data_IF_228213777673
#
_entry.id   IF_228213777673
#
_cell.length_a   1.000
_cell.length_b   1.000
_cell.length_c   1.000
_cell.angle_alpha   90.00
_cell.angle_beta   90.00
_cell.angle_gamma   90.00
#
_symmetry.space_group_name_H-M   'P 1'
#
loop_
_entity.id
_entity.type
_entity.pdbx_description
1 polymer ?
#
# COMPACT_ATOMS: atom_id res chain seq x y z
N UNK A 1 12.65 -34.50 -16.83
CA UNK A 1 11.79 -35.17 -16.16
C UNK A 1 11.18 -34.08 -15.35
N UNK A 2 9.71 -33.64 -15.08
CA UNK A 2 9.10 -32.52 -14.44
C UNK A 2 9.57 -32.57 -12.88
N UNK A 3 9.82 -31.66 -12.34
CA UNK A 3 10.65 -31.40 -11.27
C UNK A 3 9.30 -32.31 -9.95
N UNK A 4 9.51 -32.95 -8.99
CA UNK A 4 8.55 -33.56 -8.19
C UNK A 4 8.04 -32.80 -7.74
N UNK A 5 6.60 -33.53 -7.56
CA UNK A 5 5.16 -33.07 -7.10
C UNK A 5 5.39 -31.89 -5.49
N UNK A 6 6.31 -32.40 -4.64
CA UNK A 6 6.87 -32.24 -3.71
C UNK A 6 7.28 -30.32 -4.08
N UNK A 7 7.65 -29.89 -4.84
CA UNK A 7 8.38 -28.91 -4.76
C UNK A 7 7.30 -27.43 -4.88
N UNK A 8 6.21 -28.06 -5.59
CA UNK A 8 4.95 -27.40 -5.55
C UNK A 8 4.61 -26.74 -3.84
N UNK A 9 4.15 -27.81 -2.80
CA UNK A 9 4.19 -27.81 -1.86
C UNK A 9 5.10 -26.52 -0.87
N UNK A 10 6.42 -26.87 -1.26
CA UNK A 10 7.75 -26.13 -0.59
C UNK A 10 7.37 -24.49 -0.82
N UNK A 11 6.84 -23.98 -2.14
CA UNK A 11 6.38 -22.58 -2.59
C UNK A 11 5.43 -21.86 -1.48
N UNK A 12 4.62 -22.56 -1.38
CA UNK A 12 3.07 -21.93 -0.60
C UNK A 12 3.82 -21.88 0.64
N UNK A 13 4.34 -23.00 1.49
CA UNK A 13 5.18 -22.75 2.93
C UNK A 13 6.10 -21.82 3.07
N UNK A 14 7.15 -21.54 1.90
CA UNK A 14 7.83 -20.21 1.89
C UNK A 14 7.30 -18.93 1.75
N UNK A 15 6.13 -18.71 1.23
CA UNK A 15 5.92 -17.57 1.27
C UNK A 15 4.96 -16.85 2.87
N UNK A 16 4.34 -17.81 3.18
CA UNK A 16 4.46 -17.34 4.65
C UNK A 16 4.82 -17.65 5.41
N UNK A 17 6.53 -18.23 5.54
CA UNK A 17 7.42 -18.26 6.39
C UNK A 17 8.03 -16.59 5.81
N UNK A 18 8.46 -16.36 4.77
CA UNK A 18 9.14 -15.11 4.80
C UNK A 18 8.25 -13.73 5.16
N UNK A 19 6.65 -13.85 5.08
CA UNK A 19 5.91 -12.84 5.73
C UNK A 19 6.17 -12.58 7.35
N UNK A 20 6.15 -13.87 7.69
CA UNK A 20 6.16 -14.69 9.40
C UNK A 20 7.30 -14.13 9.67
N UNK A 21 8.69 -14.09 9.33
CA UNK A 21 10.03 -13.91 9.27
C UNK A 21 10.55 -12.47 9.33
N UNK A 22 10.06 -12.01 8.21
CA UNK A 22 10.07 -10.04 8.08
C UNK A 22 9.19 -9.89 9.04
N UNK A 23 8.01 -10.06 9.86
CA UNK A 23 7.18 -9.56 10.68
C UNK A 23 8.32 -9.90 12.28
N UNK A 24 8.74 -11.01 12.57
CA UNK A 24 9.71 -11.18 13.70
C UNK A 24 10.76 -10.50 13.54
N UNK A 25 11.51 -10.40 12.34
CA UNK A 25 12.42 -9.49 12.81
C UNK A 25 12.06 -7.85 12.96
N UNK A 26 10.95 -7.60 12.39
CA UNK A 26 10.30 -5.86 12.69
C UNK A 26 9.98 -6.06 14.26
N UNK A 27 9.56 -7.12 14.65
CA UNK A 27 9.08 -7.02 16.12
C UNK A 27 10.09 -7.24 17.30
N UNK A 28 11.22 -8.40 16.79
CA UNK A 28 12.32 -8.14 17.57
C UNK A 28 13.25 -6.58 18.17
N UNK A 29 13.45 -6.28 16.76
CA UNK A 29 13.73 -4.45 16.31
C UNK A 29 13.16 -3.65 17.48
N UNK A 30 11.82 -3.90 17.43
CA UNK A 30 10.93 -3.20 18.19
C UNK A 30 11.05 -3.96 19.83
N UNK A 31 11.38 -4.62 19.91
CA UNK A 31 11.62 -5.56 21.61
C UNK A 31 10.48 -6.24 21.57
N UNK A 32 9.56 -6.71 21.08
CA UNK A 32 8.52 -7.34 21.02
C UNK A 32 8.97 -9.15 20.83
N UNK A 33 8.05 -9.73 21.44
CA UNK A 33 8.17 -11.45 21.70
C UNK A 33 8.16 -11.41 19.92
N UNK A 34 8.81 -12.51 19.33
CA UNK A 34 8.10 -13.18 18.30
C UNK A 34 7.08 -13.95 17.87
N UNK A 35 6.14 -14.21 17.04
CA UNK A 35 5.09 -15.01 16.51
C UNK A 35 5.09 -16.43 16.66
N UNK A 36 4.80 -17.17 17.20
CA UNK A 36 4.40 -18.49 16.87
C UNK A 36 3.73 -18.82 15.58
N UNK A 37 3.58 -19.92 14.78
CA UNK A 37 2.70 -20.25 13.84
C UNK A 37 1.60 -20.05 13.92
N UNK A 38 0.64 -20.23 15.05
CA UNK A 38 -0.66 -20.20 15.47
C UNK A 38 -1.08 -19.14 15.47
N UNK A 39 -0.71 -18.19 16.60
CA UNK A 39 -0.35 -17.36 16.41
C UNK A 39 -0.50 -15.77 14.97
N UNK A 40 0.68 -16.16 14.03
CA UNK A 40 0.88 -15.71 13.07
C UNK A 40 -0.49 -15.92 12.09
N UNK A 41 -0.63 -17.11 12.26
CA UNK A 41 -1.93 -17.49 11.64
C UNK A 41 -3.14 -16.85 11.58
N UNK A 42 -3.51 -16.75 13.20
CA UNK A 42 -4.58 -15.62 13.44
C UNK A 42 -4.73 -14.44 13.17
N UNK A 43 -3.48 -13.85 12.94
CA UNK A 43 -3.21 -12.41 12.44
C UNK A 43 -3.36 -12.52 11.14
N UNK A 44 -2.83 -13.40 9.99
CA UNK A 44 -2.77 -13.40 8.56
C UNK A 44 -4.06 -13.44 7.97
N UNK A 45 -5.16 -14.49 9.18
CA UNK A 45 -6.54 -14.09 9.25
C UNK A 45 -7.63 -13.16 9.48
N UNK A 46 -7.52 -12.55 10.67
CA UNK A 46 -7.60 -11.09 10.90
C UNK A 46 -7.35 -10.03 9.56
N UNK A 47 -5.71 -9.36 9.15
CA UNK A 47 -5.53 -9.10 8.28
C UNK A 47 -6.09 -9.05 6.89
N UNK A 48 -6.35 -10.23 6.55
CA UNK A 48 -7.29 -10.85 5.16
C UNK A 48 -8.47 -10.32 5.10
N UNK A 49 -9.13 -10.60 6.38
CA UNK A 49 -10.83 -10.01 6.23
C UNK A 49 -10.69 -8.46 6.84
N UNK A 50 -9.88 -7.77 6.82
CA UNK A 50 -9.81 -6.01 7.08
C UNK A 50 -9.74 -5.53 5.53
N UNK A 51 -8.58 -6.10 4.77
CA UNK A 51 -8.43 -5.55 3.65
C UNK A 51 -9.51 -6.25 2.50
N UNK A 52 -9.96 -6.90 2.70
CA UNK A 52 -11.10 -8.05 1.98
C UNK A 52 -10.26 -9.36 0.78
N UNK A 53 -9.40 -9.48 1.50
CA UNK A 53 -8.54 -10.56 0.99
C UNK A 53 -9.10 -12.03 0.55
N UNK A 54 -9.63 -12.44 -0.45
CA UNK A 54 -10.03 -13.91 -0.48
C UNK A 54 -8.52 -14.94 0.32
N UNK A 55 -9.05 -15.52 1.16
CA UNK A 55 -8.18 -16.77 1.29
C UNK A 55 -7.63 -17.74 0.57
N UNK A 56 -8.10 -17.58 -0.20
CA UNK A 56 -7.59 -18.86 -2.06
C UNK A 56 -6.39 -17.81 -2.39
N UNK A 57 -6.68 -16.45 -2.14
CA UNK A 57 -5.21 -15.74 -2.33
C UNK A 57 -4.15 -15.92 -1.86
N UNK A 58 -4.13 -16.02 -0.52
CA UNK A 58 -3.20 -16.21 0.65
C UNK A 58 -2.27 -17.84 0.63
N UNK A 59 -2.84 -18.59 -0.31
CA UNK A 59 -2.66 -19.99 -0.65
C UNK A 59 -2.18 -20.53 -2.11
N UNK A 60 -1.98 -19.19 -2.76
CA UNK A 60 -1.35 -19.13 -3.75
C UNK A 60 -0.10 -18.62 -4.02
N UNK A 61 0.88 -18.79 -4.51
CA UNK A 61 2.15 -18.45 -5.21
C UNK A 61 2.42 -16.83 -5.49
N UNK A 62 3.22 -16.32 -4.89
CA UNK A 62 3.42 -14.94 -5.13
C UNK A 62 3.54 -14.88 -6.44
N UNK A 63 2.64 -13.64 -7.02
CA UNK A 63 2.28 -13.22 -8.12
C UNK A 63 2.13 -14.26 -9.51
N UNK A 64 1.78 -15.07 -9.49
CA UNK A 64 1.49 -16.56 -9.84
C UNK A 64 -0.38 -16.02 -10.15
N UNK A 65 -0.40 -15.73 -12.03
CA UNK A 65 -2.04 -15.27 -11.73
C UNK A 65 -2.75 -14.81 -11.06
N UNK A 66 -2.26 -14.07 -10.75
CA UNK A 66 -2.98 -12.73 -10.06
C UNK A 66 -3.56 -11.67 -10.87
N UNK A 67 -4.50 -11.48 -11.01
CA UNK A 67 -4.44 -9.79 -11.77
C UNK A 67 -4.47 -8.90 -11.15
N UNK A 68 -4.66 -7.13 -11.66
CA UNK A 68 -4.20 -5.95 -11.18
C UNK A 68 -4.80 -6.12 -10.08
N UNK A 69 -5.86 -6.13 -9.83
CA UNK A 69 -6.80 -5.82 -8.73
C UNK A 69 -5.96 -6.85 -7.72
N UNK A 70 -5.86 -8.10 -7.55
CA UNK A 70 -5.50 -9.05 -6.74
C UNK A 70 -4.40 -8.77 -6.27
N UNK A 71 -3.14 -8.20 -6.97
CA UNK A 71 -1.83 -8.12 -6.79
C UNK A 71 -2.13 -6.83 -5.82
N UNK A 72 -3.43 -5.78 -5.80
CA UNK A 72 -2.53 -4.39 -5.04
C UNK A 72 -3.21 -4.71 -4.01
N UNK A 73 -4.44 -5.74 -3.82
CA UNK A 73 -4.78 -6.01 -2.49
C UNK A 73 -3.91 -6.78 -1.80
N UNK A 74 -3.35 -7.33 -2.17
CA UNK A 74 -1.79 -8.23 -1.93
C UNK A 74 -0.93 -7.10 -0.99
N UNK A 75 -0.49 -6.55 -2.22
CA UNK A 75 0.35 -5.40 -1.86
C UNK A 75 -0.13 -4.30 0.16
N UNK A 76 -1.92 -3.74 -0.03
CA UNK A 76 -2.01 -3.43 0.89
C UNK A 76 -2.36 -4.80 2.13
N UNK A 77 -2.44 -6.03 1.56
CA UNK A 77 -2.30 -6.88 3.14
C UNK A 77 -1.37 -7.31 3.75
N UNK A 78 0.20 -7.16 2.56
CA UNK A 78 1.34 -6.91 3.61
C UNK A 78 1.65 -5.92 4.29
N UNK A 79 1.16 -4.69 3.46
CA UNK A 79 1.02 -3.23 4.73
C UNK A 79 0.43 -3.49 6.12
N UNK A 80 -0.66 -4.57 5.60
CA UNK A 80 -1.45 -4.62 6.91
C UNK A 80 -1.29 -5.79 8.27
N UNK A 81 -0.32 -6.57 7.74
CA UNK A 81 0.46 -7.77 8.34
C UNK A 81 2.05 -7.14 9.20
N UNK A 82 2.43 -6.17 8.17
CA UNK A 82 3.61 -5.69 8.53
C UNK A 82 3.36 -3.97 9.69
N UNK A 83 2.24 -3.84 9.31
CA UNK A 83 2.19 -2.45 10.41
C UNK A 83 3.63 -1.88 10.62
N UNK A 84 4.17 -0.70 9.44
CA UNK A 84 4.90 0.30 8.90
C UNK A 84 4.28 1.47 9.73
N UNK A 85 5.41 1.77 10.31
CA UNK A 85 4.81 3.44 10.64
C UNK A 85 4.38 4.64 9.76
N UNK A 86 5.51 4.30 8.65
CA UNK A 86 5.52 4.82 7.45
C UNK A 86 5.55 3.82 5.73
N UNK A 87 4.09 4.47 5.36
CA UNK A 87 4.01 3.85 4.26
C UNK A 87 3.62 4.77 3.20
N UNK A 88 4.78 4.14 1.84
CA UNK A 88 4.58 4.95 0.74
C UNK A 88 4.09 3.81 -0.35
N UNK A 89 2.73 4.43 -0.81
CA UNK A 89 2.08 3.67 -2.14
C UNK A 89 2.29 4.65 -3.36
N UNK A 90 3.01 4.15 -4.38
CA UNK A 90 3.78 4.43 -5.43
C UNK A 90 2.66 4.06 -6.58
N UNK A 91 1.84 4.89 -7.08
CA UNK A 91 0.79 4.69 -8.59
C UNK A 91 0.13 3.26 -8.01
N UNK A 92 -0.40 3.23 -6.67
CA UNK A 92 -1.18 2.15 -6.17
C UNK A 92 -2.28 1.59 -7.02
N UNK A 93 -2.95 3.11 -7.66
CA UNK A 93 -4.25 2.93 -8.92
C UNK A 93 -4.02 2.60 -10.02
N UNK A 94 -2.84 2.54 -9.96
CA UNK A 94 -2.67 2.54 -11.59
C UNK A 94 -3.11 0.83 -12.43
N UNK A 95 -3.75 1.04 -12.92
CA UNK A 95 -4.39 -0.22 -13.96
C UNK A 95 -5.48 -0.99 -13.12
N UNK A 96 -6.19 -0.25 -12.35
CA UNK A 96 -7.40 -0.34 -11.62
C UNK A 96 -8.86 -0.21 -11.95
N UNK A 97 -9.71 -0.96 -11.86
CA UNK A 97 -10.94 -0.73 -11.98
C UNK A 97 -11.80 0.40 -10.82
N UNK A 98 -12.62 0.54 -10.90
CA UNK A 98 -12.86 1.52 -9.79
C UNK A 98 -13.58 0.81 -8.58
N UNK A 99 -13.76 -0.60 -9.04
CA UNK A 99 -14.05 -1.15 -7.64
C UNK A 99 -13.06 -1.80 -7.31
N UNK A 100 -11.63 -1.98 -7.71
CA UNK A 100 -10.63 -2.68 -7.29
C UNK A 100 -9.61 -1.11 -6.56
N UNK A 101 -10.09 0.03 -7.05
CA UNK A 101 -9.75 1.13 -6.57
C UNK A 101 -10.32 1.22 -4.88
N UNK A 102 -11.46 1.08 -5.17
CA UNK A 102 -12.24 0.98 -3.57
C UNK A 102 -11.57 0.28 -2.54
N UNK A 103 -11.63 -0.82 -3.09
CA UNK A 103 -11.23 -2.02 -2.17
C UNK A 103 -10.10 -1.45 -1.52
N UNK A 104 -9.16 -1.29 -2.70
CA UNK A 104 -7.44 -0.51 -1.71
C UNK A 104 -7.67 0.54 -1.29
N UNK A 105 -8.55 1.59 -1.60
CA UNK A 105 -8.92 2.39 -0.91
C UNK A 105 -9.44 2.39 0.91
N UNK A 106 -10.21 1.55 0.85
CA UNK A 106 -11.33 0.93 2.40
C UNK A 106 -9.64 0.18 3.22
N UNK A 107 -8.81 -0.40 2.31
CA UNK A 107 -7.80 -1.20 3.03
C UNK A 107 -6.58 -0.18 3.87
N UNK A 108 -6.30 0.83 3.01
CA UNK A 108 -5.85 1.98 3.02
C UNK A 108 -6.37 2.75 4.58
N UNK A 109 -7.40 3.40 4.35
CA UNK A 109 -8.49 4.04 5.57
C UNK A 109 -8.55 3.15 6.28
N UNK A 110 -8.57 1.91 6.61
CA UNK A 110 -8.91 0.73 8.02
C UNK A 110 -7.58 0.58 8.78
N UNK A 111 -6.16 1.09 8.10
CA UNK A 111 -4.94 1.32 8.16
C UNK A 111 -4.85 2.63 8.78
N UNK A 112 -5.25 4.09 8.55
CA UNK A 112 -5.41 5.11 9.37
C UNK A 112 -5.48 4.91 10.70
N UNK A 113 -4.86 4.85 11.61
CA UNK A 113 -5.25 4.77 13.24
C UNK A 113 -4.62 6.46 13.89
N UNK A 114 -3.80 7.31 12.96
CA UNK A 114 -3.09 8.34 13.92
C UNK A 114 -1.76 8.17 14.28
N UNK A 115 -1.35 6.99 14.27
CA UNK A 115 0.05 6.47 14.74
C UNK A 115 1.33 5.81 13.46
N UNK A 116 0.46 6.24 11.93
CA UNK A 116 0.54 5.72 10.50
C UNK A 116 0.56 6.72 10.12
N UNK A 117 2.08 7.10 8.95
CA UNK A 117 1.97 8.25 7.97
C UNK A 117 1.90 7.39 6.85
N UNK A 118 1.10 7.99 5.66
CA UNK A 118 1.04 6.84 4.50
C UNK A 118 1.43 8.76 3.64
N UNK A 119 2.28 8.01 2.69
CA UNK A 119 2.74 8.80 1.41
C UNK A 119 1.99 8.13 0.31
N UNK A 120 0.97 8.74 -0.24
CA UNK A 120 0.55 8.34 -1.73
C UNK A 120 0.93 9.61 -2.68
N UNK A 121 1.62 9.06 -3.50
CA UNK A 121 1.96 9.21 -5.11
C UNK A 121 1.34 8.89 -6.37
N UNK A 122 0.41 9.53 -6.59
CA UNK A 122 -0.64 9.52 -7.88
C UNK A 122 -1.21 10.32 -8.70
N UNK A 123 -1.08 10.09 -10.04
CA UNK A 123 -1.55 11.37 -10.94
C UNK A 123 -3.31 11.66 -11.39
N UNK A 124 -3.94 9.63 -10.42
CA UNK A 124 -5.30 10.41 -10.68
C UNK A 124 -5.83 10.58 -9.56
N UNK A 125 -6.37 11.65 -9.53
CA UNK A 125 -7.12 12.33 -8.13
C UNK A 125 -8.34 11.51 -7.58
N UNK A 126 -8.51 10.74 -8.91
CA UNK A 126 -9.78 10.06 -8.32
C UNK A 126 -9.34 9.26 -7.17
N UNK A 127 -8.10 8.55 -6.81
CA UNK A 127 -7.76 7.77 -5.80
C UNK A 127 -8.21 9.25 -4.49
N UNK A 128 -7.66 10.06 -4.90
CA UNK A 128 -7.75 11.01 -3.58
C UNK A 128 -9.63 11.70 -2.86
N UNK A 129 -10.67 10.88 -3.61
CA UNK A 129 -12.14 10.92 -3.56
C UNK A 129 -12.36 9.55 -2.80
N UNK A 130 -11.62 8.78 -2.44
CA UNK A 130 -11.46 7.88 -1.29
C UNK A 130 -10.36 7.75 -0.22
N UNK A 131 -9.43 7.83 -0.78
CA UNK A 131 -8.01 8.24 0.41
C UNK A 131 -8.04 9.73 0.58
N UNK A 132 -8.63 10.83 1.48
CA UNK A 132 -9.19 11.88 1.34
C UNK A 132 -7.52 12.59 2.44
N UNK A 133 -6.63 13.25 1.47
CA UNK A 133 -5.36 13.42 2.28
C UNK A 133 -5.86 15.10 3.58
N UNK A 134 -5.01 14.49 4.31
CA UNK A 134 -4.54 16.22 5.03
C UNK A 134 -3.67 16.98 4.52
N UNK A 135 -2.69 16.19 3.38
CA UNK A 135 -1.84 17.28 3.02
C UNK A 135 -1.53 16.83 1.84
N UNK A 136 -1.26 17.93 0.67
CA UNK A 136 -1.20 17.99 -0.74
C UNK A 136 -0.09 18.63 -0.99
N UNK A 137 0.83 17.76 -1.92
CA UNK A 137 2.62 18.35 -2.59
C UNK A 137 2.25 17.89 -4.02
N UNK A 138 2.25 19.28 -4.55
CA UNK A 138 2.66 19.47 -6.22
C UNK A 138 4.10 18.97 -6.29
N UNK A 139 4.02 18.23 -7.09
CA UNK A 139 5.96 17.80 -7.63
C UNK A 139 5.69 18.62 -9.11
N UNK A 140 6.72 18.94 -9.74
CA UNK A 140 6.92 19.52 -10.79
C UNK A 140 8.49 19.80 -11.06
N UNK A 141 9.30 19.08 -12.15
CA UNK A 141 10.28 19.17 -12.44
C UNK A 141 11.33 18.56 -11.29
N UNK A 142 11.13 18.11 -10.41
CA UNK A 142 11.91 17.65 -8.87
C UNK A 142 11.38 18.37 -8.16
N UNK A 143 10.99 19.48 -7.84
CA UNK A 143 10.51 20.28 -7.01
C UNK A 143 9.03 20.26 -6.88
N UNK A 144 9.14 20.73 -5.20
CA UNK A 144 7.42 20.91 -4.69
C UNK A 144 7.40 22.45 -4.96
N UNK A 145 5.98 22.63 -6.00
CA UNK A 145 6.01 23.96 -6.46
C UNK A 145 4.71 24.41 -5.44
N UNK A 146 4.06 23.78 -5.23
CA UNK A 146 2.93 24.04 -4.01
C UNK A 146 2.48 23.28 -2.89
N UNK A 147 2.31 23.32 -1.62
CA UNK A 147 1.64 22.58 -0.77
C UNK A 147 0.60 23.33 0.06
N UNK A 148 -0.67 22.11 -0.19
CA UNK A 148 -1.63 23.01 0.69
C UNK A 148 -2.76 21.24 0.78
N UNK A 149 -3.76 22.16 1.44
CA UNK A 149 -5.02 20.68 1.91
C UNK A 149 -5.36 20.18 0.08
N UNK A 150 -6.87 19.90 0.96
CA UNK A 150 -7.58 18.83 0.14
C UNK A 150 -8.09 19.63 -0.82
N UNK A 151 -8.55 21.27 -0.88
CA UNK A 151 -8.57 22.05 -1.74
C UNK A 151 -7.99 22.13 -2.63
N UNK A 152 -6.47 21.88 -2.65
CA UNK A 152 -5.22 22.00 -3.70
C UNK A 152 -5.71 20.62 -4.17
N UNK A 153 -5.88 20.00 -4.24
CA UNK A 153 -6.37 18.37 -5.05
C UNK A 153 -7.29 18.94 -6.12
N UNK A 154 -8.18 19.60 -5.21
CA UNK A 154 -9.80 19.72 -6.33
C UNK A 154 -9.64 20.73 -7.09
N UNK A 155 -8.68 21.74 -7.09
CA UNK A 155 -8.08 23.03 -7.60
C UNK A 155 -7.55 22.62 -9.07
N UNK A 156 -6.57 20.94 -9.20
CA UNK A 156 -5.78 20.90 -9.85
C UNK A 156 -6.70 19.84 -10.73
N UNK A 157 -7.96 19.28 -10.21
CA UNK A 157 -8.57 18.28 -10.88
C UNK A 157 -9.45 19.33 -12.03
N UNK A 158 -9.91 20.69 -11.25
CA UNK A 158 -10.74 21.55 -12.21
C UNK A 158 -10.06 22.61 -13.19
N UNK A 159 -8.74 22.72 -12.64
CA UNK A 159 -8.26 23.95 -13.46
C UNK A 159 -6.57 23.08 -14.11
N UNK A 160 -6.26 21.92 -14.03
CA UNK A 160 -4.95 20.94 -14.07
C UNK A 160 -3.95 21.76 -13.68
N UNK A 161 -2.45 21.57 -14.49
CA UNK A 161 -1.35 22.13 -13.52
C UNK A 161 -0.38 23.21 -14.48
N UNK A 162 -1.25 24.17 -15.46
CA UNK A 162 -0.91 25.24 -16.14
C UNK A 162 -0.88 26.43 -15.21
N UNK A 163 -1.71 26.64 -14.65
CA UNK A 163 -1.40 27.70 -13.43
C UNK A 163 -0.33 27.67 -12.50
N UNK A 164 0.02 26.11 -12.52
CA UNK A 164 1.01 26.63 -11.15
C UNK A 164 2.28 26.61 -12.09
N UNK A 165 2.92 28.42 -11.28
CA UNK A 165 3.65 29.17 -11.82
C UNK A 165 5.06 28.38 -11.41
N UNK A 166 6.47 28.36 -11.57
CA UNK A 166 7.22 28.10 -10.86
C UNK A 166 7.90 29.06 -10.43
N UNK A 167 7.48 29.43 -9.22
CA UNK A 167 8.20 30.84 -8.40
C UNK A 167 9.50 30.47 -8.61
N UNK A 168 10.33 31.61 -9.02
CA UNK A 168 11.73 31.06 -8.98
C UNK A 168 12.07 31.19 -8.21
N UNK A 169 12.75 29.69 -7.24
CA UNK A 169 13.44 29.84 -5.91
C UNK A 169 13.93 31.44 -5.50
N UNK A 170 13.70 32.09 -4.20
CA UNK A 170 14.20 33.07 -3.86
C UNK A 170 15.79 32.49 -3.28
N UNK A 171 16.98 33.11 -4.19
CA UNK A 171 18.02 32.72 -4.19
C UNK A 171 18.35 33.53 -2.84
N UNK A 172 18.13 33.13 -1.63
CA UNK A 172 18.65 33.86 -0.30
C UNK A 172 20.12 34.09 -0.51
N UNK A 173 20.44 35.04 -0.10
CA UNK A 173 21.66 35.55 -0.29
C UNK A 173 22.22 35.21 1.28
#
# INVERSE_FOLDING_TARGET
>A
PPPPISTRFGFRRQRQMCIRDRLNAIRNHRGESPLDAMDFLTLVKEKAELVRLDEKLLKRPVNEGFSGGEKKRNEIFHMAVLEPKLAILDETDSGLDIDALKIVAEGVNALRDGERSFVVITHYQRLLNYIVPDFVHVLKDGKIVRSGGRELALQLEDQGYDWLEIEPAAVGA
#
